data_IF_611674832281
#
_entry.id   IF_611674832281
#
_cell.length_a   1.000
_cell.length_b   1.000
_cell.length_c   1.000
_cell.angle_alpha   90.00
_cell.angle_beta   90.00
_cell.angle_gamma   90.00
#
_symmetry.space_group_name_H-M   'P 1'
#
loop_
_entity.id
_entity.type
_entity.pdbx_description
1 polymer ?
#
# COMPACT_ATOMS: atom_id res chain seq x y z
N UNK A 1 5.79 23.77 14.72
CA UNK A 1 6.29 22.77 14.35
C UNK A 1 5.80 22.40 12.61
N UNK A 2 6.57 22.39 11.72
CA UNK A 2 5.78 21.53 10.92
C UNK A 2 5.36 19.95 11.37
N UNK A 3 4.45 19.56 10.87
CA UNK A 3 3.84 18.21 10.47
C UNK A 3 4.83 17.24 10.15
N UNK A 4 4.92 15.84 10.13
CA UNK A 4 6.17 15.14 9.62
C UNK A 4 4.62 14.40 8.40
N UNK A 5 5.27 14.64 7.39
CA UNK A 5 4.38 14.07 6.09
C UNK A 5 4.73 12.23 5.92
N UNK A 6 5.85 12.13 6.65
CA UNK A 6 5.65 10.53 6.50
C UNK A 6 5.30 9.89 7.55
N UNK A 7 4.66 10.74 8.98
CA UNK A 7 4.54 9.98 9.92
C UNK A 7 3.32 8.90 9.53
N UNK A 8 2.93 7.66 9.91
CA UNK A 8 3.54 7.17 10.77
C UNK A 8 4.60 6.46 10.72
N UNK A 9 5.03 6.38 9.20
CA UNK A 9 6.17 5.08 8.79
C UNK A 9 7.36 5.48 9.25
N UNK A 10 8.41 4.83 9.62
CA UNK A 10 9.83 4.57 10.12
C UNK A 10 10.26 4.69 8.97
N UNK A 11 12.02 5.10 9.07
CA UNK A 11 12.75 5.33 7.72
C UNK A 11 13.85 3.95 8.36
N UNK A 12 13.90 2.99 7.48
CA UNK A 12 15.31 1.99 7.75
C UNK A 12 16.57 2.34 7.32
N UNK A 13 17.55 2.23 8.19
CA UNK A 13 19.01 3.17 7.93
C UNK A 13 19.62 2.87 7.19
N UNK A 14 19.37 1.35 6.93
CA UNK A 14 20.22 0.81 5.66
C UNK A 14 19.56 1.06 4.50
N UNK A 15 18.62 1.20 4.20
CA UNK A 15 17.91 1.18 2.93
C UNK A 15 17.48 2.65 2.49
N UNK A 16 17.42 3.78 3.63
CA UNK A 16 16.66 5.06 3.28
C UNK A 16 15.37 4.93 2.80
N UNK A 17 14.61 3.76 2.45
CA UNK A 17 13.29 3.70 2.81
C UNK A 17 12.14 3.95 3.90
N UNK A 18 11.08 4.74 3.51
CA UNK A 18 9.96 4.45 4.43
C UNK A 18 9.47 3.12 4.59
N UNK A 19 9.13 3.01 5.82
CA UNK A 19 8.31 1.55 6.20
C UNK A 19 7.04 1.61 7.26
N UNK A 20 6.46 1.30 7.10
CA UNK A 20 5.08 1.02 8.52
C UNK A 20 5.42 -0.20 9.29
N UNK A 21 5.53 -0.19 10.66
CA UNK A 21 5.35 -1.43 11.37
C UNK A 21 4.52 -1.88 11.87
N UNK A 22 3.72 -3.26 12.06
CA UNK A 22 2.44 -3.88 11.89
C UNK A 22 2.67 -3.50 13.99
N UNK A 23 1.68 -3.31 14.92
CA UNK A 23 1.40 -3.13 15.85
C UNK A 23 1.85 -4.25 16.58
N UNK A 24 0.65 -5.19 16.04
CA UNK A 24 1.21 -6.50 16.58
C UNK A 24 2.01 -7.42 16.45
N UNK A 25 2.31 -7.36 15.12
CA UNK A 25 3.25 -8.09 14.73
C UNK A 25 4.73 -7.29 14.19
N UNK A 26 5.83 -7.10 15.43
CA UNK A 26 6.87 -6.20 15.24
C UNK A 26 7.53 -6.47 14.16
N UNK A 27 8.03 -7.73 14.08
CA UNK A 27 8.62 -8.16 12.54
C UNK A 27 8.57 -7.82 11.65
N UNK A 28 6.81 -7.72 11.28
CA UNK A 28 5.93 -7.49 9.90
C UNK A 28 5.91 -6.24 9.50
N UNK A 29 6.77 -5.73 8.55
CA UNK A 29 7.04 -4.40 7.72
C UNK A 29 5.96 -4.07 6.53
N UNK A 30 5.70 -3.13 6.05
CA UNK A 30 5.03 -2.67 4.84
C UNK A 30 6.18 -2.04 4.50
N UNK A 31 7.03 -1.98 3.26
CA UNK A 31 7.49 -0.87 2.20
C UNK A 31 7.13 -0.73 0.92
N UNK A 32 7.39 0.39 0.18
CA UNK A 32 7.66 0.38 -1.03
C UNK A 32 7.96 -0.50 -1.90
N UNK A 33 7.18 -0.80 -2.90
CA UNK A 33 7.51 -1.60 -3.87
C UNK A 33 9.37 -1.49 -4.44
N UNK A 34 9.91 -2.71 -4.79
CA UNK A 34 11.54 -3.02 -5.09
C UNK A 34 10.85 -3.85 -6.83
N UNK A 35 12.45 -3.20 -7.52
CA UNK A 35 12.17 -4.16 -8.61
C UNK A 35 12.84 -5.24 -8.33
N UNK A 36 13.24 -6.00 -7.74
CA UNK A 36 14.18 -6.83 -7.48
C UNK A 36 12.65 -8.50 -6.90
N UNK A 37 11.99 -7.42 -6.41
CA UNK A 37 10.89 -8.52 -5.90
C UNK A 37 10.19 -8.97 -7.01
N UNK A 38 10.46 -8.88 -8.12
CA UNK A 38 9.64 -9.34 -9.83
C UNK A 38 10.01 -11.21 -9.65
N UNK A 39 11.13 -11.92 -8.84
CA UNK A 39 11.18 -12.82 -9.10
C UNK A 39 10.91 -13.58 -7.77
N UNK A 40 10.16 -12.39 -6.69
CA UNK A 40 9.53 -13.53 -6.06
C UNK A 40 7.87 -13.80 -5.85
N UNK A 41 7.62 -12.69 -6.71
CA UNK A 41 5.95 -12.31 -7.23
C UNK A 41 5.28 -13.70 -7.91
N UNK A 42 6.00 -14.39 -9.08
CA UNK A 42 5.32 -14.84 -9.31
C UNK A 42 5.29 -16.39 -8.97
N UNK A 43 5.85 -16.67 -8.34
CA UNK A 43 5.46 -17.96 -7.15
C UNK A 43 4.74 -17.66 -6.03
N UNK A 44 4.60 -16.67 -5.67
CA UNK A 44 3.98 -16.22 -4.92
C UNK A 44 2.25 -16.05 -5.54
N UNK A 45 2.20 -15.50 -6.33
CA UNK A 45 0.86 -15.19 -7.88
C UNK A 45 0.35 -16.94 -7.97
N UNK A 46 1.02 -17.69 -8.22
CA UNK A 46 0.95 -19.07 -8.76
C UNK A 46 1.13 -20.01 -7.65
N UNK A 47 0.94 -19.73 -6.12
CA UNK A 47 0.60 -20.73 -5.41
C UNK A 47 -0.84 -21.10 -5.29
N UNK A 48 -1.27 -22.52 -5.71
CA UNK A 48 -3.14 -22.47 -5.37
C UNK A 48 -3.42 -23.04 -4.13
N UNK A 49 -2.34 -22.95 -3.08
CA UNK A 49 -3.07 -23.22 -1.93
C UNK A 49 -3.65 -22.00 -1.00
N UNK A 50 -3.47 -20.78 -1.35
CA UNK A 50 -3.96 -19.49 -0.95
C UNK A 50 -5.52 -18.95 -1.68
N UNK A 51 -5.24 -19.42 -2.95
CA UNK A 51 -6.76 -18.69 -4.08
C UNK A 51 -7.24 -20.34 -5.00
N UNK A 52 -8.50 -21.03 -4.83
CA UNK A 52 -9.21 -21.22 -5.58
C UNK A 52 -9.74 -20.64 -7.12
N UNK A 53 -8.91 -19.31 -7.46
CA UNK A 53 -9.51 -18.41 -8.43
C UNK A 53 -8.69 -17.59 -8.75
N UNK A 54 -7.64 -17.22 -8.42
CA UNK A 54 -6.35 -16.15 -9.29
C UNK A 54 -6.00 -17.09 -10.59
N UNK A 55 -6.53 -16.27 -11.49
CA UNK A 55 -5.49 -16.51 -13.13
C UNK A 55 -4.15 -16.18 -12.76
N UNK A 56 -2.89 -17.61 -13.07
CA UNK A 56 -2.08 -17.66 -12.83
C UNK A 56 -1.67 -16.49 -13.85
N UNK A 57 -0.13 -15.76 -12.83
CA UNK A 57 0.56 -14.74 -13.88
C UNK A 57 1.54 -15.11 -13.86
N UNK A 58 2.20 -14.78 -15.67
CA UNK A 58 3.56 -15.10 -15.74
C UNK A 58 4.42 -13.88 -15.52
N UNK A 59 4.30 -12.68 -15.60
CA UNK A 59 4.78 -11.62 -15.73
C UNK A 59 4.50 -10.69 -14.39
N UNK A 60 5.46 -10.66 -13.80
CA UNK A 60 5.81 -10.29 -12.35
C UNK A 60 6.24 -8.33 -12.41
N UNK A 61 7.04 -8.58 -13.65
CA UNK A 61 7.63 -7.33 -14.47
C UNK A 61 7.06 -6.06 -14.75
N UNK A 62 5.74 -7.16 -15.38
CA UNK A 62 4.21 -6.17 -16.30
C UNK A 62 3.67 -5.63 -15.21
N UNK A 63 3.81 -6.52 -13.69
CA UNK A 63 3.07 -5.74 -12.45
C UNK A 63 3.64 -4.80 -12.14
N UNK A 64 5.14 -4.98 -11.67
CA UNK A 64 5.96 -4.13 -10.79
C UNK A 64 5.82 -2.68 -11.86
N UNK A 65 5.67 -2.72 -13.50
CA UNK A 65 6.01 -1.73 -14.17
C UNK A 65 4.72 -0.69 -14.30
N UNK A 66 3.32 -1.63 -13.60
CA UNK A 66 2.12 -1.38 -13.58
C UNK A 66 2.08 -0.66 -12.16
N UNK A 67 2.57 -0.79 -11.09
CA UNK A 67 2.05 -0.24 -10.14
C UNK A 67 3.22 0.10 -9.23
N UNK A 68 4.44 0.33 -9.08
CA UNK A 68 5.60 0.71 -8.98
C UNK A 68 5.63 1.90 -9.11
N UNK A 69 5.26 3.03 -10.41
CA UNK A 69 5.65 4.38 -10.73
C UNK A 69 4.44 4.85 -9.96
N UNK A 70 3.11 4.92 -9.94
CA UNK A 70 2.43 5.43 -9.43
C UNK A 70 2.46 5.68 -7.30
N UNK A 71 2.84 4.06 -6.91
CA UNK A 71 3.26 4.49 -5.47
C UNK A 71 4.73 5.26 -5.23
N UNK A 72 5.51 5.33 -6.19
CA UNK A 72 6.64 6.16 -6.32
C UNK A 72 6.22 7.64 -6.25
N UNK A 73 5.41 8.11 -7.01
CA UNK A 73 5.02 9.39 -7.44
C UNK A 73 4.43 10.16 -6.44
N UNK A 74 3.60 8.92 -5.18
CA UNK A 74 3.38 9.15 -4.40
C UNK A 74 3.96 9.43 -3.04
N UNK A 75 4.76 8.48 -3.05
CA UNK A 75 6.04 9.00 -2.01
C UNK A 75 6.94 10.31 -1.99
N UNK A 76 6.93 10.37 -3.20
CA UNK A 76 7.62 11.61 -3.97
C UNK A 76 7.04 13.02 -3.44
N UNK A 77 5.80 13.17 -3.73
CA UNK A 77 5.21 13.93 -3.57
C UNK A 77 4.65 14.30 -1.95
N UNK A 78 4.82 13.12 -0.90
CA UNK A 78 4.43 13.31 0.74
C UNK A 78 6.38 13.70 0.77
N UNK A 79 7.29 13.32 0.42
CA UNK A 79 8.75 13.73 0.86
C UNK A 79 8.93 15.33 0.15
N UNK A 80 8.47 15.86 -1.10
CA UNK A 80 8.37 17.38 -1.73
C UNK A 80 7.64 18.04 -0.63
N UNK A 81 6.14 17.70 0.13
CA UNK A 81 5.34 18.48 0.79
C UNK A 81 6.11 18.33 2.64
N UNK A 82 7.36 17.77 2.84
CA UNK A 82 8.30 18.06 4.09
C UNK A 82 7.96 19.60 4.61
N UNK A 83 7.93 20.10 5.72
CA UNK A 83 8.04 21.61 5.98
C UNK A 83 6.90 22.38 5.76
N UNK A 84 5.70 21.71 5.12
CA UNK A 84 4.54 22.75 5.06
C UNK A 84 3.76 22.55 6.27
N UNK A 85 3.08 23.44 6.19
CA UNK A 85 2.45 24.09 7.58
C UNK A 85 1.05 22.92 7.66
N UNK A 86 0.52 22.20 6.67
CA UNK A 86 -0.37 21.51 6.81
C UNK A 86 0.16 20.03 5.75
N UNK A 87 -0.74 18.77 6.27
CA UNK A 87 -0.56 17.41 5.98
C UNK A 87 -1.38 17.31 4.34
N UNK A 88 -0.46 16.64 3.69
CA UNK A 88 -0.49 16.64 1.96
C UNK A 88 -1.78 15.24 2.20
N UNK A 89 -2.77 15.63 1.95
CA UNK A 89 -3.36 14.40 1.14
C UNK A 89 -3.04 14.17 -0.59
N UNK A 90 -2.88 12.84 -0.01
CA UNK A 90 -2.06 11.84 -1.54
C UNK A 90 -3.18 10.83 -1.69
N UNK A 91 -3.52 10.17 -3.17
CA UNK A 91 -4.46 9.62 -3.98
C UNK A 91 -4.01 8.03 -3.00
N UNK A 92 -3.35 7.66 -3.18
CA UNK A 92 -2.68 6.36 -2.84
C UNK A 92 -2.11 6.12 -1.37
N UNK A 93 -1.60 4.96 -1.22
CA UNK A 93 -0.63 4.26 -0.14
C UNK A 93 0.71 4.36 -0.93
N UNK A 94 1.92 4.73 -0.12
CA UNK A 94 3.03 4.83 -0.36
C UNK A 94 4.02 3.54 -0.32
N UNK A 95 3.04 2.39 0.62
CA UNK A 95 3.72 1.24 1.03
C UNK A 95 3.00 0.14 0.71
N UNK A 96 3.20 -0.78 0.38
CA UNK A 96 2.27 -1.92 -0.29
C UNK A 96 2.74 -3.56 0.03
N UNK A 97 4.20 -3.46 0.07
CA UNK A 97 4.41 -4.40 -0.09
C UNK A 97 5.11 -4.96 1.72
N UNK A 98 4.68 -6.31 1.78
CA UNK A 98 4.63 -7.35 3.22
C UNK A 98 5.98 -7.91 3.36
N UNK A 99 6.70 -7.56 4.42
CA UNK A 99 8.31 -8.07 4.75
C UNK A 99 7.66 -8.50 5.92
N UNK A 100 9.05 -9.52 6.16
CA UNK A 100 9.36 -9.81 7.04
C UNK A 100 10.84 -9.33 7.87
N UNK A 101 11.22 -8.47 9.04
CA UNK A 101 12.12 -8.23 9.03
C UNK A 101 13.01 -9.15 9.75
N UNK A 102 14.46 -9.91 9.42
CA UNK A 102 15.10 -10.46 10.56
C UNK A 102 16.04 -9.93 11.24
N UNK A 103 16.39 -10.70 12.50
CA UNK A 103 17.38 -10.14 13.42
C UNK A 103 18.45 -9.62 13.13
N UNK A 104 19.09 -10.17 11.55
CA UNK A 104 20.10 -8.91 11.19
C UNK A 104 19.76 -7.68 10.35
N UNK A 105 18.83 -7.58 10.10
CA UNK A 105 18.14 -6.40 10.06
C UNK A 105 17.83 -6.18 8.38
N UNK A 106 18.38 -7.51 7.37
CA UNK A 106 17.76 -7.66 6.17
C UNK A 106 16.07 -8.27 6.43
N UNK A 107 15.55 -8.00 5.40
CA UNK A 107 14.39 -8.04 4.93
C UNK A 107 13.78 -9.28 4.17
N UNK A 108 12.55 -10.05 4.51
CA UNK A 108 12.46 -11.31 3.33
C UNK A 108 10.98 -10.58 2.79
N UNK A 109 10.76 -10.73 1.41
CA UNK A 109 9.61 -10.66 0.77
C UNK A 109 8.42 -11.94 1.10
N UNK A 110 7.39 -11.22 1.56
CA UNK A 110 6.11 -12.02 1.93
C UNK A 110 5.29 -12.20 1.06
N UNK A 111 4.79 -10.81 0.36
CA UNK A 111 3.72 -10.89 -0.86
C UNK A 111 3.20 -9.48 -0.41
N UNK A 112 1.85 -8.94 -1.03
CA UNK A 112 1.54 -7.43 -1.19
C UNK A 112 -0.08 -7.33 -0.43
N UNK A 113 -0.40 -6.19 -0.37
CA UNK A 113 -1.56 -5.71 -0.19
C UNK A 113 -2.12 -4.60 -0.89
N UNK A 114 -3.68 -4.35 -1.06
CA UNK A 114 -3.88 -3.45 -2.12
C UNK A 114 -4.62 -2.38 -0.84
N UNK A 115 -4.44 -0.91 -0.62
CA UNK A 115 -5.01 0.27 -0.44
C UNK A 115 -5.09 0.97 -0.91
N UNK A 116 -6.82 0.87 -0.62
CA UNK A 116 -7.03 2.16 -1.52
C UNK A 116 -8.38 2.49 -0.61
N UNK A 117 -8.68 4.10 -1.25
CA UNK A 117 -10.00 4.59 -0.26
C UNK A 117 -11.27 3.80 -0.86
N UNK A 118 -12.02 4.00 0.25
CA UNK A 118 -13.51 2.93 0.18
C UNK A 118 -14.32 4.60 -1.20
N UNK A 119 -14.81 4.27 -1.90
CA UNK A 119 -15.51 4.94 -2.29
C UNK A 119 -17.13 5.20 -1.68
N UNK A 120 -17.28 4.16 -1.51
CA UNK A 120 -18.91 3.61 -0.65
C UNK A 120 -18.66 4.28 0.21
N UNK A 121 -19.49 5.35 0.26
CA UNK A 121 -19.87 6.63 1.55
C UNK A 121 -20.74 5.87 2.91
N UNK A 122 -21.72 4.85 2.26
CA UNK A 122 -22.19 4.30 3.52
C UNK A 122 -21.07 3.54 4.30
N UNK A 123 -20.20 2.80 3.56
CA UNK A 123 -18.96 1.88 5.06
C UNK A 123 -18.21 3.20 5.72
N UNK A 124 -18.59 4.41 5.22
CA UNK A 124 -17.81 5.46 5.61
C UNK A 124 -18.76 6.12 7.29
N UNK A 125 -19.38 5.46 7.62
CA UNK A 125 -20.08 6.11 9.12
C UNK A 125 -19.30 5.43 9.97
N UNK A 126 -19.56 5.69 11.03
CA UNK A 126 -19.07 5.09 12.52
C UNK A 126 -20.24 4.50 13.48
N UNK A 127 -21.25 4.03 12.71
CA UNK A 127 -22.11 2.88 13.72
C UNK A 127 -23.28 2.21 12.80
N UNK A 128 -23.45 2.82 11.66
CA UNK A 128 -24.59 2.11 10.82
C UNK A 128 -24.48 2.03 9.20
N UNK A 129 -24.43 1.11 8.59
CA UNK A 129 -24.65 1.26 6.94
C UNK A 129 -26.10 1.59 6.39
N UNK A 130 -25.77 3.23 5.84
CA UNK A 130 -27.01 3.62 5.53
C UNK A 130 -27.15 3.33 4.36
N UNK A 131 -27.82 2.17 3.81
CA UNK A 131 -28.21 1.71 2.42
C UNK A 131 -29.37 2.93 1.70
N UNK A 132 -29.70 3.76 2.47
CA UNK A 132 -30.47 4.49 2.12
C UNK A 132 -29.99 5.24 0.93
N UNK A 133 -29.22 5.99 1.26
CA UNK A 133 -28.39 7.28 0.35
C UNK A 133 -27.11 6.32 -0.18
N UNK A 134 -26.96 4.70 -0.35
CA UNK A 134 -26.37 4.29 -1.50
C UNK A 134 -27.06 4.49 -2.64
N UNK A 135 -28.03 4.09 -3.04
CA UNK A 135 -28.26 3.87 -4.16
C UNK A 135 -28.12 5.63 -4.73
N UNK A 136 -28.63 6.22 -4.53
CA UNK A 136 -28.72 7.86 -5.09
C UNK A 136 -27.37 8.09 -5.81
N UNK A 137 -26.47 7.55 -5.63
CA UNK A 137 -25.07 8.17 -5.54
C UNK A 137 -24.35 7.17 -7.27
N UNK A 138 -24.73 6.23 -6.80
CA UNK A 138 -24.70 4.93 -8.21
C UNK A 138 -25.10 5.55 -9.60
N UNK A 139 -26.29 6.36 -9.48
CA UNK A 139 -27.09 6.96 -10.21
C UNK A 139 -26.35 8.53 -11.17
N UNK A 140 -25.71 9.00 -10.36
CA UNK A 140 -25.50 10.32 -10.59
C UNK A 140 -23.53 10.26 -11.27
N UNK A 141 -23.18 8.99 -11.28
CA UNK A 141 -21.76 8.92 -11.51
C UNK A 141 -21.62 8.17 -13.18
N UNK A 142 -22.43 7.84 -13.48
CA UNK A 142 -23.10 7.29 -14.93
C UNK A 142 -23.66 8.61 -16.38
N UNK A 143 -23.72 9.60 -15.63
CA UNK A 143 -24.09 10.76 -16.57
C UNK A 143 -22.59 11.31 -17.03
#
# INVERSE_FOLDING_TARGET
MAPDQLFPLEVNPRTQEPFLRLRKHKNIILTPMRWEDASSLVPLFNDKRPYTKLTPTEDAEERLQKHKPPSDVILQELKDAQGSETLKMVNGAPVSYIRELQEDGSDIFLGNIAIGRCFHGELMGTNTIDWEYAMDRGRKQKS
#
